data_IF_141069914575
#
_entry.id   IF_141069914575
#
_cell.length_a   1.000
_cell.length_b   1.000
_cell.length_c   1.000
_cell.angle_alpha   90.00
_cell.angle_beta   90.00
_cell.angle_gamma   90.00
#
_symmetry.space_group_name_H-M   'P 1'
#
loop_
_entity.id
_entity.type
_entity.pdbx_description
1 polymer ?
#
# COMPACT_ATOMS: atom_id res chain seq x y z
N UNK A 1 -11.73 4.92 -7.64
CA UNK A 1 -11.14 4.04 -6.72
C UNK A 1 -9.82 4.02 -5.33
N UNK A 2 -9.52 4.17 -4.05
CA UNK A 2 -8.94 4.24 -3.38
C UNK A 2 -7.95 2.99 -3.32
N UNK A 3 -6.33 3.05 -3.10
CA UNK A 3 -5.28 1.77 -3.03
C UNK A 3 -4.87 2.27 -1.51
N UNK A 4 -5.42 0.95 -0.54
CA UNK A 4 -5.03 1.54 0.99
C UNK A 4 -3.45 1.78 0.71
N UNK A 5 -2.75 0.28 0.66
CA UNK A 5 -1.80 0.03 0.46
C UNK A 5 -0.84 -0.74 -0.71
N UNK A 6 0.13 -0.14 -0.92
CA UNK A 6 0.91 -0.32 -1.91
C UNK A 6 2.31 0.09 -2.48
N UNK A 7 3.32 -1.06 -3.36
CA UNK A 7 4.53 -0.65 -3.08
C UNK A 7 4.55 -0.18 -5.26
N UNK A 8 4.95 0.93 -5.46
CA UNK A 8 5.26 1.42 -6.91
C UNK A 8 6.42 0.54 -7.06
N UNK A 9 7.45 0.20 -6.90
CA UNK A 9 8.57 0.01 -6.65
C UNK A 9 8.50 -1.93 -7.26
N UNK A 10 7.28 -2.21 -6.37
CA UNK A 10 7.34 -3.72 -7.51
C UNK A 10 6.49 -3.70 -8.38
N UNK A 11 6.25 -2.50 -9.18
CA UNK A 11 5.60 -2.67 -10.49
C UNK A 11 7.35 -2.13 -11.41
N UNK A 12 8.46 -2.22 -11.08
CA UNK A 12 9.72 -2.17 -11.38
C UNK A 12 9.70 -0.72 -12.50
N UNK A 13 8.67 0.37 -11.96
CA UNK A 13 8.38 1.37 -12.82
C UNK A 13 8.19 2.46 -11.68
N UNK A 14 8.46 4.02 -12.27
CA UNK A 14 8.54 5.20 -11.04
C UNK A 14 7.12 5.51 -10.85
N UNK A 15 6.67 6.14 -9.94
CA UNK A 15 5.35 7.29 -9.60
C UNK A 15 4.53 7.50 -10.70
N UNK A 16 5.44 8.33 -11.56
CA UNK A 16 4.30 8.66 -12.99
C UNK A 16 3.58 7.54 -13.91
N UNK A 17 4.77 6.30 -14.01
CA UNK A 17 4.63 5.43 -14.77
C UNK A 17 3.41 4.73 -13.96
N UNK A 18 3.39 4.49 -12.90
CA UNK A 18 2.33 3.78 -12.29
C UNK A 18 1.18 4.58 -12.41
N UNK A 19 1.09 5.34 -11.85
CA UNK A 19 0.01 6.04 -12.30
C UNK A 19 -0.28 6.44 -13.25
N UNK A 20 0.20 6.24 -14.45
CA UNK A 20 -0.15 6.26 -15.92
C UNK A 20 -0.80 4.79 -16.08
N UNK A 21 -0.49 3.96 -15.54
CA UNK A 21 -1.28 2.72 -15.81
C UNK A 21 -2.08 2.39 -15.10
N UNK A 22 -2.60 2.86 -14.00
CA UNK A 22 -3.61 2.88 -13.17
C UNK A 22 -4.93 3.74 -12.94
N UNK A 23 -4.28 4.67 -13.94
CA UNK A 23 -5.63 5.73 -13.91
C UNK A 23 -7.14 5.43 -15.08
N UNK A 24 -6.64 4.29 -16.20
CA UNK A 24 -7.41 3.86 -16.56
C UNK A 24 -8.22 2.85 -16.42
N UNK A 25 -7.58 2.65 -15.38
CA UNK A 25 -8.86 1.42 -14.29
C UNK A 25 -9.19 1.64 -13.19
N UNK A 26 -9.25 3.14 -12.93
CA UNK A 26 -10.58 4.14 -12.41
C UNK A 26 -9.82 4.11 -10.74
N UNK A 27 -8.63 3.87 -10.59
CA UNK A 27 -8.02 4.61 -9.44
C UNK A 27 -6.90 5.84 -9.31
N UNK A 28 -8.12 6.82 -8.43
CA UNK A 28 -7.66 7.96 -8.45
C UNK A 28 -6.79 8.80 -7.18
N UNK A 29 -7.07 7.25 -6.45
CA UNK A 29 -5.75 7.64 -4.65
C UNK A 29 -5.29 6.49 -4.25
N UNK A 30 -4.42 6.93 -4.18
CA UNK A 30 -3.25 5.29 -3.78
C UNK A 30 -2.08 5.96 -2.19
N UNK A 31 -2.42 4.84 -1.33
CA UNK A 31 -1.73 5.19 -0.15
C UNK A 31 -0.29 4.42 -0.35
N UNK A 32 1.06 5.02 -0.98
CA UNK A 32 2.20 4.09 -1.32
C UNK A 32 3.30 4.35 0.00
N UNK A 33 4.10 3.19 0.42
CA UNK A 33 4.80 2.43 1.24
C UNK A 33 6.08 2.63 0.32
N UNK A 34 6.82 3.74 0.09
CA UNK A 34 8.28 3.27 -0.50
C UNK A 34 9.38 2.70 0.23
N UNK A 35 9.11 2.06 0.57
CA UNK A 35 10.85 1.17 1.92
C UNK A 35 11.66 -0.07 0.70
N UNK A 36 11.09 -0.37 -0.29
CA UNK A 36 12.46 -0.59 -1.44
C UNK A 36 13.34 0.73 -1.44
N UNK A 37 12.46 1.93 -2.16
CA UNK A 37 13.77 2.76 -2.18
C UNK A 37 14.38 3.34 -1.01
N UNK A 38 13.48 3.45 -0.22
CA UNK A 38 13.86 3.71 1.05
C UNK A 38 15.33 3.08 1.84
N UNK A 39 14.95 1.34 1.67
CA UNK A 39 16.18 0.28 1.62
C UNK A 39 17.38 0.59 0.98
N UNK A 40 17.74 1.53 -0.41
CA UNK A 40 18.27 1.81 -1.36
C UNK A 40 18.88 3.15 -1.09
N UNK A 41 18.20 4.36 -0.69
CA UNK A 41 18.70 5.64 -0.85
C UNK A 41 18.10 6.29 0.74
N UNK A 42 17.47 5.29 1.55
CA UNK A 42 17.40 6.22 3.03
C UNK A 42 15.88 7.46 2.77
N UNK A 43 16.22 8.19 3.41
CA UNK A 43 14.88 9.25 3.71
C UNK A 43 15.24 10.24 1.98
N UNK A 44 16.11 10.73 1.66
CA UNK A 44 15.99 10.85 0.28
C UNK A 44 15.53 10.00 -0.73
N UNK A 45 15.54 8.75 -0.89
CA UNK A 45 14.71 8.02 -1.79
C UNK A 45 13.19 8.45 -1.43
N UNK A 46 12.80 8.05 -0.03
CA UNK A 46 11.23 8.38 0.20
C UNK A 46 10.92 10.04 -0.01
N UNK A 47 11.86 10.60 -0.09
CA UNK A 47 11.41 12.58 -0.58
C UNK A 47 11.81 12.34 -2.14
N UNK A 48 12.25 11.46 -2.58
CA UNK A 48 11.99 11.59 -3.76
C UNK A 48 10.53 10.57 -4.59
N UNK A 49 9.88 10.25 -3.77
CA UNK A 49 8.86 9.51 -5.03
C UNK A 49 7.80 10.29 -4.04
N UNK A 50 7.87 11.04 -2.88
CA UNK A 50 7.07 12.41 -2.36
C UNK A 50 6.82 13.04 -3.13
N UNK A 51 8.17 13.96 -3.72
CA UNK A 51 7.76 15.28 -4.54
C UNK A 51 7.42 14.51 -6.39
N UNK A 52 7.64 13.87 -6.76
CA UNK A 52 7.23 13.24 -7.98
C UNK A 52 5.68 13.19 -7.76
N UNK A 53 5.35 12.25 -6.70
CA UNK A 53 3.99 11.99 -6.26
C UNK A 53 3.18 13.13 -6.59
N UNK A 54 3.51 14.35 -5.74
CA UNK A 54 2.94 15.78 -5.46
C UNK A 54 2.65 16.67 -6.90
N UNK A 55 3.06 16.17 -7.80
CA UNK A 55 3.15 16.92 -9.10
C UNK A 55 2.18 15.76 -10.19
N UNK A 56 1.09 15.10 -9.68
CA UNK A 56 0.56 14.07 -10.78
C UNK A 56 -1.18 14.42 -10.28
N UNK A 57 -1.90 13.79 -11.24
CA UNK A 57 -3.10 14.58 -11.59
C UNK A 57 -4.14 14.13 -10.07
N UNK A 58 -3.71 12.63 -9.76
CA UNK A 58 -4.42 11.77 -8.58
C UNK A 58 -4.27 12.22 -7.73
N UNK A 59 -4.61 11.39 -6.28
CA UNK A 59 -3.83 11.55 -5.27
C UNK A 59 -3.50 10.56 -4.90
N UNK A 60 -2.10 11.31 -4.44
CA UNK A 60 -0.79 10.05 -3.55
C UNK A 60 -0.60 10.51 -2.17
N UNK A 61 -1.05 9.63 -1.31
CA UNK A 61 -0.33 9.83 -0.32
C UNK A 61 0.45 8.56 0.00
N UNK A 62 2.13 9.33 1.00
CA UNK A 62 3.12 8.81 1.31
C UNK A 62 2.86 8.16 2.85
N UNK A 63 2.90 6.69 2.81
CA UNK A 63 3.54 5.89 4.37
C UNK A 63 5.17 6.32 4.95
N UNK A 64 5.48 6.72 5.66
CA UNK A 64 6.63 7.07 5.62
C UNK A 64 7.26 5.44 6.32
N UNK A 65 8.13 4.77 5.91
CA UNK A 65 8.48 3.21 5.64
C UNK A 65 9.20 3.09 7.51
N UNK A 66 9.00 2.81 7.63
CA UNK A 66 9.31 2.35 9.30
C UNK A 66 10.54 1.79 9.82
N UNK A 67 10.50 0.36 8.73
CA UNK A 67 11.07 -0.75 8.77
C UNK A 67 12.41 -0.40 7.67
N UNK A 68 13.19 -0.33 7.99
CA UNK A 68 14.91 0.04 7.36
C UNK A 68 16.09 0.20 7.54
N UNK A 69 16.52 -0.91 7.76
CA UNK A 69 16.07 -2.19 7.54
C UNK A 69 14.91 -3.02 8.32
N UNK A 70 14.28 -3.74 7.70
CA UNK A 70 12.73 -4.84 8.15
C UNK A 70 13.56 -5.84 9.72
N UNK A 71 14.63 -6.31 8.95
CA UNK A 71 15.44 -7.41 9.93
C UNK A 71 17.03 -7.23 10.37
N UNK A 72 17.31 -6.44 11.41
CA UNK A 72 18.14 -5.30 11.67
C UNK A 72 19.52 -6.26 12.13
N UNK A 73 20.55 -6.83 11.69
CA UNK A 73 21.74 -7.81 11.04
C UNK A 73 21.42 -8.81 10.89
N UNK A 74 20.03 -9.23 10.56
CA UNK A 74 20.05 -10.01 9.09
C UNK A 74 19.89 -9.95 8.04
N UNK A 75 19.98 -8.35 7.57
CA UNK A 75 19.93 -7.97 6.30
C UNK A 75 20.80 -6.85 5.95
N UNK A 76 21.15 -6.44 4.60
CA UNK A 76 21.95 -5.53 4.15
C UNK A 76 21.02 -4.25 3.42
N UNK A 77 20.56 -3.44 4.21
CA UNK A 77 19.99 -2.43 3.51
C UNK A 77 21.68 -1.03 3.10
N UNK A 78 20.78 -0.29 1.89
CA UNK A 78 21.91 0.66 1.53
C UNK A 78 21.63 1.46 2.33
N UNK A 79 20.88 1.93 3.37
CA UNK A 79 20.76 3.17 4.30
C UNK A 79 19.80 2.34 5.55
N UNK A 80 19.05 3.34 6.83
CA UNK A 80 18.81 3.18 8.02
C UNK A 80 17.64 3.79 8.17
N UNK A 81 17.07 4.04 8.53
CA UNK A 81 15.77 5.20 8.90
C UNK A 81 15.65 5.04 10.23
N UNK A 82 15.83 6.17 11.40
CA UNK A 82 14.89 6.17 12.36
C UNK A 82 13.69 7.06 12.96
N UNK A 83 13.97 6.75 14.55
CA UNK A 83 12.61 7.68 15.11
C UNK A 83 12.79 9.35 14.50
N UNK A 84 14.19 9.57 14.22
CA UNK A 84 14.03 10.98 13.68
C UNK A 84 13.48 11.77 12.41
N UNK A 85 14.07 10.40 11.75
CA UNK A 85 13.62 10.35 10.30
C UNK A 85 12.23 10.27 9.79
N UNK A 86 11.62 9.55 10.26
CA UNK A 86 10.35 9.38 10.63
C UNK A 86 9.41 10.51 11.09
N UNK A 87 9.77 11.40 12.55
CA UNK A 87 9.48 12.73 13.07
C UNK A 87 9.67 13.85 12.45
N UNK A 88 10.61 14.09 11.15
CA UNK A 88 11.16 14.81 10.27
C UNK A 88 9.73 14.49 8.98
N UNK A 89 9.65 13.53 8.49
CA UNK A 89 8.95 13.10 7.40
C UNK A 89 7.59 13.44 7.76
N UNK A 90 6.69 13.11 9.40
CA UNK A 90 5.53 13.36 9.26
C UNK A 90 5.62 14.86 9.35
N UNK A 91 5.84 15.80 9.48
CA UNK A 91 5.81 17.15 8.70
C UNK A 91 5.84 17.71 7.26
N UNK A 92 5.99 16.56 6.73
CA UNK A 92 6.03 16.74 4.81
C UNK A 92 4.26 16.60 4.75
N UNK A 93 4.18 17.33 3.69
CA UNK A 93 2.37 17.51 3.19
C UNK A 93 2.15 15.85 2.21
N UNK A 94 1.29 15.74 2.62
CA UNK A 94 0.54 14.21 2.00
C UNK A 94 1.43 13.04 2.57
N UNK A 95 2.26 12.96 3.52
CA UNK A 95 2.56 12.37 4.30
C UNK A 95 1.19 11.48 5.55
N UNK A 96 1.04 10.29 5.14
CA UNK A 96 -0.66 10.22 5.92
C UNK A 96 -0.32 9.15 7.16
N UNK A 97 0.71 8.41 7.21
CA UNK A 97 1.04 7.83 8.21
C UNK A 97 2.48 6.92 8.15
N UNK A 98 2.68 6.07 9.20
CA UNK A 98 4.04 5.24 9.01
C UNK A 98 3.82 4.04 8.56
N UNK A 99 4.53 3.58 7.23
CA UNK A 99 4.18 2.90 6.65
C UNK A 99 4.07 1.09 7.46
N UNK A 100 4.48 -0.43 6.71
CA UNK A 100 3.95 -1.33 6.87
C UNK A 100 5.02 -1.43 8.64
N UNK A 101 5.03 -2.14 9.75
CA UNK A 101 5.63 -2.13 10.90
C UNK A 101 5.62 -3.43 10.09
N UNK A 102 6.61 -3.97 9.94
CA UNK A 102 7.27 -5.35 9.05
C UNK A 102 8.07 -6.06 10.60
N UNK A 103 8.76 -5.27 11.62
CA UNK A 103 9.53 -5.64 12.71
C UNK A 103 8.43 -6.14 13.87
N UNK A 104 7.63 -6.58 13.72
CA UNK A 104 6.47 -6.98 14.67
C UNK A 104 6.80 -8.11 16.15
N UNK A 105 7.99 -8.55 15.69
CA UNK A 105 8.78 -8.87 16.80
C UNK A 105 9.60 -8.02 17.64
N UNK A 106 10.08 -6.71 16.89
CA UNK A 106 10.23 -5.88 17.76
C UNK A 106 9.43 -5.28 18.71
N UNK A 107 8.72 -4.76 17.94
CA UNK A 107 7.30 -3.73 18.67
C UNK A 107 6.98 -5.10 19.81
N UNK A 108 6.35 -6.72 19.34
CA UNK A 108 6.06 -6.98 20.61
C UNK A 108 7.48 -7.12 22.10
N UNK A 109 8.27 -6.90 21.60
CA UNK A 109 9.37 -7.04 22.42
C UNK A 109 9.62 -5.88 23.16
N UNK A 110 8.91 -4.98 23.00
CA UNK A 110 8.95 -3.72 23.51
C UNK A 110 10.46 -2.51 22.99
N UNK A 111 10.95 -3.01 21.55
CA UNK A 111 12.01 -2.19 21.21
C UNK A 111 11.87 -0.83 20.69
N UNK A 112 13.00 0.03 21.75
CA UNK A 112 12.92 1.27 21.58
C UNK A 112 12.25 2.09 20.17
N UNK A 113 13.32 1.56 19.41
CA UNK A 113 13.10 2.19 18.21
C UNK A 113 11.40 2.07 17.27
N UNK A 114 11.09 0.54 17.69
CA UNK A 114 9.62 0.59 17.10
C UNK A 114 8.60 1.09 17.81
N UNK A 115 8.92 1.30 18.97
CA UNK A 115 7.95 2.36 19.86
C UNK A 115 7.83 3.50 19.48
N UNK A 116 9.43 4.04 19.40
CA UNK A 116 9.20 5.10 19.14
C UNK A 116 9.38 5.94 17.57
N UNK A 117 9.33 5.10 16.46
CA UNK A 117 8.22 5.65 15.68
C UNK A 117 7.49 5.00 15.87
N UNK A 118 6.15 4.44 15.77
CA UNK A 118 4.60 4.30 16.23
C UNK A 118 4.63 5.99 17.41
N UNK A 119 5.49 6.19 18.22
CA UNK A 119 5.12 7.59 18.88
C UNK A 119 5.23 8.60 18.13
N UNK A 120 6.39 8.92 17.76
CA UNK A 120 6.16 9.59 16.94
C UNK A 120 5.51 9.92 15.91
N UNK A 121 4.84 8.93 15.30
CA UNK A 121 3.53 8.67 14.28
C UNK A 121 2.31 9.52 15.15
N UNK A 122 1.77 8.94 15.95
CA UNK A 122 1.07 8.86 16.68
C UNK A 122 0.84 10.60 17.26
N UNK A 123 1.60 11.08 17.75
CA UNK A 123 1.66 12.30 18.13
C UNK A 123 1.91 13.28 16.55
N UNK A 124 2.00 12.99 15.51
CA UNK A 124 1.78 14.44 14.61
C UNK A 124 0.23 12.98 14.05
N UNK A 125 -0.56 12.76 15.17
CA UNK A 125 -2.12 12.31 14.63
C UNK A 125 -2.08 11.20 13.64
N UNK A 126 -1.10 10.73 12.99
CA UNK A 126 -1.20 10.06 11.96
C UNK A 126 -1.13 8.08 12.16
N UNK A 127 -1.35 7.67 11.08
CA UNK A 127 -1.86 6.30 11.03
C UNK A 127 -0.74 5.63 10.77
N UNK A 128 -0.59 4.41 11.72
CA UNK A 128 0.40 3.11 12.13
C UNK A 128 -0.07 1.96 10.80
N UNK A 129 0.52 1.60 10.08
CA UNK A 129 0.40 0.52 9.41
C UNK A 129 0.99 -0.47 9.89
N UNK A 130 0.27 -1.98 9.46
CA UNK A 130 0.71 -2.75 10.31
C UNK A 130 1.12 -4.14 9.16
N UNK A 131 2.38 -4.84 9.82
CA UNK A 131 2.77 -5.87 8.67
C UNK A 131 2.80 -7.00 9.98
N UNK A 132 1.78 -7.83 9.91
CA UNK A 132 2.27 -8.94 11.17
C UNK A 132 1.97 -10.36 10.39
N UNK A 133 3.30 -11.04 9.91
CA UNK A 133 3.44 -12.11 9.02
C UNK A 133 3.54 -13.41 9.74
N UNK A 134 2.72 -13.29 10.88
CA UNK A 134 3.19 -14.82 11.52
C UNK A 134 1.48 -14.85 11.85
N UNK A 135 1.56 -16.58 11.73
CA UNK A 135 0.05 -17.40 11.79
C UNK A 135 -0.46 -17.30 13.37
N UNK A 136 0.65 -16.86 14.16
CA UNK A 136 -0.04 -16.75 15.54
C UNK A 136 -0.85 -15.97 16.13
N UNK A 137 -1.83 -15.76 16.46
CA UNK A 137 -2.40 -14.91 17.28
C UNK A 137 -2.54 -14.36 18.69
N UNK A 138 -1.45 -15.85 19.33
CA UNK A 138 -1.80 -15.49 20.93
C UNK A 138 -1.01 -14.50 21.48
N UNK A 139 -0.14 -14.56 22.33
CA UNK A 139 -0.01 -13.33 23.02
C UNK A 139 1.41 -12.10 22.25
N UNK A 140 2.00 -12.98 21.38
CA UNK A 140 2.82 -11.88 20.67
C UNK A 140 1.73 -10.97 19.34
N UNK A 141 0.81 -11.35 18.74
CA UNK A 141 -0.06 -10.46 18.41
C UNK A 141 -0.77 -9.35 19.07
N UNK A 142 -1.20 -10.25 20.03
CA UNK A 142 -1.97 -9.03 21.17
C UNK A 142 -0.64 -7.97 21.74
N UNK A 143 0.13 -8.10 21.79
CA UNK A 143 1.42 -7.41 22.27
C UNK A 143 1.50 -6.29 20.99
N UNK A 144 1.87 -6.84 19.80
CA UNK A 144 1.83 -6.30 18.19
C UNK A 144 0.70 -4.96 18.46
N UNK A 145 -0.54 -5.54 18.61
CA UNK A 145 -1.31 -4.39 18.46
C UNK A 145 -1.41 -3.81 19.13
N UNK A 146 -0.92 -3.92 20.77
CA UNK A 146 -1.32 -3.00 21.52
C UNK A 146 -0.38 -2.04 21.12
N UNK A 147 1.18 -1.99 20.73
CA UNK A 147 1.83 -1.52 20.14
C UNK A 147 1.34 -0.42 19.47
N UNK A 148 0.48 -0.28 19.17
CA UNK A 148 0.05 0.79 17.99
C UNK A 148 -0.38 0.38 16.83
N UNK A 149 -0.34 -0.45 15.72
CA UNK A 149 -0.46 -0.58 14.54
C UNK A 149 -2.28 -0.68 14.10
N UNK A 150 -2.74 0.39 13.29
CA UNK A 150 -4.25 0.41 13.49
C UNK A 150 -5.09 -0.49 11.88
N UNK A 151 -3.98 -0.97 11.21
CA UNK A 151 -4.14 -1.67 9.89
C UNK A 151 -3.19 -3.27 10.24
N UNK A 152 -3.93 -3.98 8.99
CA UNK A 152 -3.00 -4.93 8.79
C UNK A 152 -2.79 -5.55 7.84
N UNK A 153 -2.28 -6.28 6.51
CA UNK A 153 -2.73 -6.53 5.27
C UNK A 153 -2.17 -8.21 5.31
N UNK A 154 -0.95 -8.27 6.46
CA UNK A 154 -0.43 -9.96 5.91
C UNK A 154 -1.23 -11.41 6.53
N UNK A 155 -2.85 -10.85 6.54
CA UNK A 155 -3.95 -11.87 6.92
C UNK A 155 -4.17 -12.79 5.43
N UNK A 156 -3.50 -14.02 5.75
CA UNK A 156 -3.52 -14.96 4.68
C UNK A 156 -4.95 -15.70 4.99
N UNK A 157 -5.71 -16.09 6.06
CA UNK A 157 -6.73 -16.95 6.49
C UNK A 157 -7.58 -15.94 7.12
N UNK A 158 -9.30 -16.89 7.22
CA UNK A 158 -10.45 -16.01 7.42
C UNK A 158 -10.54 -15.65 8.81
N UNK A 159 -9.57 -16.68 9.73
CA UNK A 159 -9.23 -16.31 11.36
C UNK A 159 -8.49 -15.14 11.28
N UNK A 160 -7.50 -15.12 10.74
CA UNK A 160 -6.57 -13.41 10.46
C UNK A 160 -7.56 -12.35 10.59
N UNK A 161 -7.91 -12.06 9.41
CA UNK A 161 -8.94 -10.64 9.39
C UNK A 161 -10.12 -10.77 10.69
N UNK A 162 -10.66 -11.82 11.05
CA UNK A 162 -11.27 -11.71 12.07
C UNK A 162 -10.37 -11.19 13.73
N UNK A 163 -8.99 -11.82 13.33
CA UNK A 163 -8.50 -11.39 14.89
C UNK A 163 -8.25 -10.00 14.95
N UNK A 164 -7.87 -9.21 13.66
CA UNK A 164 -7.66 -8.32 13.34
C UNK A 164 -8.62 -7.31 14.19
N UNK A 165 -9.72 -7.92 13.03
CA UNK A 165 -11.10 -6.93 13.62
C UNK A 165 -11.66 -6.68 14.95
N UNK A 166 -11.58 -8.09 15.23
CA UNK A 166 -11.55 -7.95 17.49
C UNK A 166 -10.60 -7.13 17.66
N UNK A 167 -9.31 -6.97 17.61
CA UNK A 167 -8.33 -6.64 18.16
C UNK A 167 -8.77 -4.86 18.12
N UNK A 168 -9.93 -4.17 17.16
CA UNK A 168 -10.05 -2.67 16.68
C UNK A 168 -9.23 -2.48 15.57
N UNK A 169 -8.02 -3.32 15.09
CA UNK A 169 -7.51 -2.95 13.74
C UNK A 169 -8.76 -2.81 12.29
N UNK A 170 -8.10 -2.04 11.02
CA UNK A 170 -8.64 -2.56 10.13
C UNK A 170 -8.17 -4.09 9.40
N UNK A 171 -8.46 -4.94 8.81
CA UNK A 171 -8.41 -5.76 8.40
C UNK A 171 -7.94 -5.28 6.64
N UNK A 172 -6.55 -5.31 5.97
CA UNK A 172 -6.70 -5.06 4.71
C UNK A 172 -6.67 -6.25 3.50
N UNK A 173 -7.39 -6.32 2.73
CA UNK A 173 -7.68 -8.11 2.06
C UNK A 173 -6.47 -7.56 0.83
N UNK A 174 -5.79 -8.27 0.66
CA UNK A 174 -4.53 -7.99 -0.49
C UNK A 174 -5.24 -8.55 -1.65
N UNK A 175 -5.14 -8.11 -3.15
CA UNK A 175 -4.94 -9.05 -4.41
C UNK A 175 -3.96 -8.38 -5.11
N UNK A 176 -2.94 -8.89 -4.85
CA UNK A 176 -1.40 -8.52 -6.05
C UNK A 176 -1.54 -8.84 -6.79
N UNK A 177 -0.03 -9.03 -7.11
CA UNK A 177 -0.17 -9.77 -8.35
C UNK A 177 0.63 -11.24 -7.72
N UNK A 178 1.07 -11.84 -7.05
CA UNK A 178 1.41 -13.08 -6.12
C UNK A 178 0.67 -13.31 -5.28
N UNK A 179 -0.25 -12.50 -4.53
CA UNK A 179 -1.40 -12.38 -3.18
C UNK A 179 -2.68 -12.77 -3.68
N UNK A 180 -3.52 -13.59 -3.34
CA UNK A 180 -4.76 -13.48 -3.57
C UNK A 180 -5.85 -14.00 -2.23
N UNK A 181 -5.14 -13.00 -1.26
CA UNK A 181 -5.54 -13.11 -0.22
C UNK A 181 -7.52 -12.77 -0.02
N UNK A 182 -7.87 -11.87 -0.37
CA UNK A 182 -8.88 -11.32 -0.75
C UNK A 182 -10.15 -12.95 -0.54
N UNK A 183 -9.48 -13.85 -1.44
CA UNK A 183 -10.92 -15.01 -1.61
C UNK A 183 -11.02 -15.76 -0.33
N UNK A 184 -10.29 -15.43 0.90
CA UNK A 184 -10.46 -16.38 2.16
C UNK A 184 -10.78 -15.85 2.59
N UNK A 185 -10.31 -14.34 3.18
CA UNK A 185 -10.70 -13.30 4.09
C UNK A 185 -11.98 -12.82 4.34
N UNK A 186 -12.28 -12.19 2.71
CA UNK A 186 -13.71 -11.80 2.71
C UNK A 186 -15.01 -12.83 3.41
N UNK A 187 -14.43 -14.18 3.26
CA UNK A 187 -15.93 -15.05 4.05
C UNK A 187 -15.84 -14.44 5.59
N UNK A 188 -15.40 -14.03 6.27
CA UNK A 188 -15.34 -13.20 7.25
C UNK A 188 -16.67 -11.92 7.21
N UNK A 189 -17.17 -11.67 5.93
CA UNK A 189 -17.96 -10.80 6.11
C UNK A 189 -19.46 -11.92 5.28
N UNK A 190 -18.49 -12.41 4.69
CA UNK A 190 -19.77 -13.41 3.73
C UNK A 190 -20.53 -14.40 4.14
N UNK A 191 -19.80 -15.34 5.22
CA UNK A 191 -20.03 -16.07 5.43
C UNK A 191 -20.50 -16.16 7.45
N UNK A 192 -19.60 -15.51 7.72
CA UNK A 192 -19.83 -15.40 9.52
C UNK A 192 -20.41 -13.48 9.79
N UNK A 193 -20.73 -12.75 8.33
CA UNK A 193 -21.81 -11.70 8.81
C UNK A 193 -21.21 -10.52 9.49
N UNK A 194 -20.02 -10.66 9.68
CA UNK A 194 -18.83 -9.83 10.17
C UNK A 194 -19.42 -7.98 9.49
N UNK A 195 -19.30 -6.83 9.73
CA UNK A 195 -19.34 -5.74 9.54
C UNK A 195 -18.55 -5.33 8.87
N UNK A 196 -18.52 -5.03 7.12
CA UNK A 196 -17.46 -4.83 6.04
C UNK A 196 -17.08 -3.54 6.43
N UNK A 197 -17.39 -2.27 7.27
CA UNK A 197 -16.87 -0.96 7.73
C UNK A 197 -15.29 -1.18 8.16
N UNK A 198 -15.28 -2.40 9.01
CA UNK A 198 -13.33 -2.62 9.19
C UNK A 198 -12.99 -3.70 8.63
N UNK A 199 -13.32 -3.64 7.23
CA UNK A 199 -12.43 -4.36 5.83
C UNK A 199 -12.45 -3.18 4.79
N UNK A 200 -11.04 -3.47 4.76
CA UNK A 200 -10.20 -2.17 3.30
C UNK A 200 -10.28 -3.40 2.07
N UNK A 201 -10.04 -2.85 1.26
CA UNK A 201 -9.35 -3.33 -0.06
C UNK A 201 -8.02 -2.96 -0.34
N UNK A 202 -6.78 -3.66 -1.01
CA UNK A 202 -5.34 -3.02 -1.39
C UNK A 202 -5.26 -3.70 -2.50
N UNK A 203 -3.72 -3.29 -2.98
CA UNK A 203 -3.12 -4.32 -4.43
C UNK A 203 -1.91 -4.87 -3.80
N UNK A 204 -1.12 -4.06 -2.39
CA UNK A 204 0.09 -4.69 -2.12
C UNK A 204 1.26 -4.77 -3.13
N UNK A 205 1.41 -5.55 -3.45
CA UNK A 205 2.73 -5.74 -4.62
C UNK A 205 1.84 -5.73 -6.26
N UNK A 206 1.88 -5.23 -7.10
CA UNK A 206 1.42 -5.56 -8.04
C UNK A 206 2.60 -4.82 -9.56
N UNK A 207 2.98 -6.07 -10.56
CA UNK A 207 3.57 -6.24 -11.05
C UNK A 207 3.05 -5.95 -12.43
N UNK A 208 3.90 -4.60 -13.17
CA UNK A 208 3.72 -4.27 -14.52
C UNK A 208 2.77 -4.53 -15.16
N UNK A 209 3.39 -6.38 -15.47
CA UNK A 209 2.16 -6.87 -16.07
C UNK A 209 0.77 -7.22 -16.05
N UNK A 210 0.77 -7.39 -14.70
CA UNK A 210 -0.35 -7.25 -13.94
C UNK A 210 -1.71 -6.03 -14.48
N UNK A 211 -0.97 -4.97 -14.40
CA UNK A 211 -1.38 -3.75 -14.08
C UNK A 211 -1.80 -3.00 -15.76
N UNK A 212 -1.29 -4.00 -16.81
CA UNK A 212 -1.58 -3.53 -17.91
C UNK A 212 -2.64 -4.67 -18.42
N UNK A 213 -2.38 -5.58 -18.38
CA UNK A 213 -3.12 -7.08 -18.72
C UNK A 213 -4.67 -6.96 -17.52
N UNK A 214 -4.46 -6.88 -16.50
CA UNK A 214 -5.83 -7.00 -15.91
C UNK A 214 -6.22 -6.31 -14.53
N UNK A 215 -5.46 -4.92 -15.05
CA UNK A 215 -5.87 -3.78 -14.21
C UNK A 215 -5.34 -3.40 -12.87
N UNK A 216 -6.11 -2.75 -11.78
CA UNK A 216 -5.71 -2.23 -10.60
C UNK A 216 -6.93 -2.37 -9.67
N UNK A 217 -7.18 -1.47 -8.98
CA UNK A 217 -7.96 -1.84 -7.64
C UNK A 217 -9.59 -2.13 -8.38
N UNK A 218 -10.05 -1.95 -9.93
CA UNK A 218 -10.83 -2.72 -10.85
C UNK A 218 -10.96 -3.60 -10.55
N UNK A 219 -9.43 -4.57 -10.45
CA UNK A 219 -9.50 -5.95 -10.37
C UNK A 219 -9.65 -6.12 -9.18
N UNK A 220 -9.15 -5.64 -8.03
CA UNK A 220 -9.38 -5.95 -6.87
C UNK A 220 -10.95 -5.97 -6.35
N UNK A 221 -11.62 -5.39 -6.63
CA UNK A 221 -13.42 -4.96 -6.48
C UNK A 221 -13.93 -5.93 -7.15
N UNK A 222 -13.65 -6.09 -8.88
CA UNK A 222 -14.19 -7.25 -9.53
C UNK A 222 -14.11 -8.50 -8.43
N UNK A 223 -12.61 -8.91 -7.96
CA UNK A 223 -12.76 -10.28 -7.39
C UNK A 223 -13.40 -10.40 -6.17
N UNK A 224 -13.25 -9.16 -5.42
CA UNK A 224 -14.08 -9.35 -4.17
C UNK A 224 -15.28 -9.76 -4.40
N UNK A 225 -16.30 -8.78 -5.21
CA UNK A 225 -17.83 -9.46 -5.73
C UNK A 225 -17.91 -10.68 -6.43
N UNK A 226 -16.53 -11.21 -7.01
CA UNK A 226 -16.75 -12.55 -7.66
C UNK A 226 -16.70 -13.57 -6.26
N UNK A 227 -15.99 -13.36 -5.28
CA UNK A 227 -16.08 -14.12 -4.18
C UNK A 227 -17.67 -13.81 -3.14
N UNK A 228 -18.22 -13.09 -3.65
CA UNK A 228 -19.38 -13.55 -2.66
C UNK A 228 -19.88 -11.99 -1.80
N UNK A 229 -19.24 -10.66 -2.41
CA UNK A 229 -19.26 -9.34 -1.33
C UNK A 229 -20.17 -8.84 -2.47
N UNK A 230 -21.40 -7.59 -1.93
CA UNK A 230 -22.25 -7.29 -2.82
C UNK A 230 -21.23 -6.16 -3.60
N UNK A 231 -21.84 -5.77 -4.51
CA UNK A 231 -20.99 -4.78 -5.95
C UNK A 231 -20.21 -3.65 -4.81
N UNK A 232 -21.69 -2.88 -3.91
CA UNK A 232 -21.67 -1.89 -3.16
C UNK A 232 -20.28 -1.97 -2.20
N UNK A 233 -20.60 -2.96 -0.83
CA UNK A 233 -19.77 -3.10 -0.40
C UNK A 233 -18.32 -3.35 -1.03
N UNK A 234 -18.12 -3.85 -1.85
CA UNK A 234 -16.60 -3.50 -2.41
C UNK A 234 -16.56 -2.93 -2.81
N UNK A 235 -17.07 -1.86 -3.53
CA UNK A 235 -16.78 -0.76 -4.03
C UNK A 235 -16.22 0.42 -2.14
N UNK A 236 -17.32 0.12 -1.55
CA UNK A 236 -17.40 1.23 0.00
C UNK A 236 -15.94 0.51 0.60
N UNK A 237 -15.34 -0.67 0.40
CA UNK A 237 -14.38 -1.39 0.63
C UNK A 237 -12.75 -0.58 0.26
N UNK A 238 -13.06 -0.01 -1.22
CA UNK A 238 -12.27 0.35 -1.92
C UNK A 238 -12.35 1.68 -2.25
N UNK A 239 -12.88 2.39 -1.20
CA UNK A 239 -13.13 4.15 -1.20
C UNK A 239 -13.63 4.49 0.14
N UNK A 240 -14.83 4.42 0.45
CA UNK A 240 -14.61 4.95 2.02
C UNK A 240 -14.79 4.78 2.93
N UNK A 241 -14.27 2.94 3.32
CA UNK A 241 -13.56 2.70 4.49
C UNK A 241 -11.89 3.39 4.09
N UNK A 242 -11.28 3.28 3.09
CA UNK A 242 -10.15 3.75 3.20
C UNK A 242 -9.73 4.99 3.32
N UNK A 243 -10.93 6.11 3.10
CA UNK A 243 -10.92 7.25 3.48
C UNK A 243 -11.05 7.34 4.90
N UNK A 244 -11.61 6.77 5.37
CA UNK A 244 -12.08 6.49 6.71
C UNK A 244 -11.21 6.09 8.21
N UNK A 245 -10.16 5.06 7.03
CA UNK A 245 -9.19 4.73 8.06
C UNK A 245 -7.90 5.82 8.28
N UNK A 246 -7.80 6.40 6.84
CA UNK A 246 -6.97 7.70 6.92
C UNK A 246 -7.52 9.16 7.45
N UNK A 247 -8.60 9.27 7.91
CA UNK A 247 -9.10 10.73 8.35
C UNK A 247 -9.73 11.57 7.15
N UNK A 248 -9.29 10.94 5.94
CA UNK A 248 -10.08 11.63 4.83
C UNK A 248 -11.32 11.75 4.36
N UNK A 249 -12.36 11.27 5.13
CA UNK A 249 -13.54 10.90 4.55
C UNK A 249 -14.41 12.53 4.04
N UNK A 250 -14.20 13.06 4.63
CA UNK A 250 -14.32 14.43 4.92
C UNK A 250 -13.95 15.11 2.67
N UNK A 251 -12.84 14.88 2.95
CA UNK A 251 -12.22 15.11 1.11
C UNK A 251 -12.65 14.18 0.01
N UNK A 252 -12.21 12.24 0.52
CA UNK A 252 -12.28 11.57 -0.31
C UNK A 252 -13.79 10.34 -0.38
N UNK A 253 -13.99 9.28 -0.84
CA UNK A 253 -14.21 8.14 -0.70
C UNK A 253 -15.56 8.19 -0.59
N UNK A 254 -16.41 9.21 -1.16
CA UNK A 254 -17.83 9.02 -1.43
C UNK A 254 -18.16 10.37 -2.34
N UNK A 255 -19.05 10.43 -3.61
CA UNK A 255 -19.79 11.82 -3.77
C UNK A 255 -20.59 12.25 -3.23
N UNK A 256 -19.83 13.73 -2.78
CA UNK A 256 -21.01 14.27 -1.78
C UNK A 256 -20.54 15.95 -1.83
N UNK A 257 -21.47 16.89 -1.60
CA UNK A 257 -20.63 18.48 -1.35
C UNK A 257 -19.43 18.63 -1.05
N UNK A 258 -18.68 19.42 -1.45
CA UNK A 258 -17.31 19.37 -0.75
C UNK A 258 -16.27 18.51 -0.61
N UNK A 259 -16.40 17.56 -1.23
CA UNK A 259 -15.65 16.60 -1.47
C UNK A 259 -15.15 16.46 -3.10
N UNK A 260 -13.44 16.16 -3.13
CA UNK A 260 -12.97 16.09 -4.30
C UNK A 260 -13.80 15.43 -5.49
N UNK A 261 -13.86 15.66 -6.56
CA UNK A 261 -14.70 15.65 -8.12
C UNK A 261 -13.98 14.31 -8.27
N UNK A 262 -13.62 12.76 -7.57
CA UNK A 262 -12.86 11.84 -7.77
C UNK A 262 -13.93 10.74 -8.02
N UNK A 263 -14.17 10.58 -9.52
CA UNK A 263 -15.24 9.46 -9.81
C UNK A 263 -14.76 8.77 -10.91
N UNK A 264 -15.61 7.58 -10.93
CA UNK A 264 -15.88 6.93 -11.83
C UNK A 264 -17.18 6.20 -12.90
N UNK A 265 -17.17 6.65 -14.49
CA UNK A 265 -18.19 6.41 -14.76
C UNK A 265 -18.42 5.21 -14.88
N UNK A 266 -18.98 3.91 -14.70
CA UNK A 266 -19.37 2.45 -14.74
C UNK A 266 -20.76 1.90 -15.76
N UNK A 267 -21.01 0.73 -16.66
CA UNK A 267 -22.76 0.38 -17.01
C UNK A 267 -22.71 -0.38 -16.24
N UNK A 268 -21.96 -1.69 -15.36
CA UNK A 268 -22.28 -2.37 -14.25
C UNK A 268 -21.28 -2.64 -12.98
N UNK A 269 -22.06 -2.57 -11.83
CA UNK A 269 -21.24 -2.74 -10.75
C UNK A 269 -20.55 -4.07 -10.59
N UNK A 270 -21.18 -5.07 -11.26
CA UNK A 270 -20.23 -6.05 -10.59
C UNK A 270 -19.07 -6.37 -11.76
N UNK A 271 -19.29 -6.52 -13.21
CA UNK A 271 -18.02 -6.21 -13.79
C UNK A 271 -16.90 -5.23 -13.85
N UNK A 272 -17.45 -3.90 -13.42
CA UNK A 272 -16.73 -3.08 -13.17
C UNK A 272 -16.21 -2.23 -14.52
N UNK A 273 -16.78 -2.26 -15.80
CA UNK A 273 -15.91 -1.95 -16.96
C UNK A 273 -15.81 -0.10 -16.75
N UNK A 274 -14.39 -0.02 -16.43
CA UNK A 274 -14.15 1.81 -16.53
C UNK A 274 -14.29 2.57 -17.69
N UNK A 275 -15.24 3.06 -17.59
CA UNK A 275 -15.97 4.27 -18.68
C UNK A 275 -15.38 5.41 -18.95
N UNK A 276 -15.30 5.89 -17.71
CA UNK A 276 -14.65 7.14 -17.66
C UNK A 276 -13.73 7.34 -16.19
N UNK A 277 -12.86 8.01 -16.08
CA UNK A 277 -12.50 8.13 -14.81
C UNK A 277 -12.56 9.81 -14.67
N UNK A 278 -12.27 10.49 -13.39
CA UNK A 278 -12.14 12.23 -13.48
C UNK A 278 -11.83 11.69 -12.18
N UNK A 279 -10.63 12.93 -11.68
CA UNK A 279 -9.91 12.77 -10.74
C UNK A 279 -10.10 14.61 -10.41
N UNK A 280 -9.72 14.88 -9.15
CA UNK A 280 -10.01 16.23 -8.84
C UNK A 280 -10.94 17.56 -9.83
N UNK A 281 -11.84 16.89 -10.54
CA UNK A 281 -12.74 17.37 -11.30
C UNK A 281 -12.64 17.04 -12.74
N UNK A 282 -11.15 16.76 -13.29
CA UNK A 282 -10.77 16.52 -14.56
C UNK A 282 -10.75 15.42 -15.35
N UNK A 283 -11.63 15.12 -16.52
CA UNK A 283 -11.29 13.98 -16.77
C UNK A 283 -9.95 13.34 -17.14
N UNK A 284 -9.55 12.04 -16.92
CA UNK A 284 -7.85 11.97 -16.82
C UNK A 284 -7.98 10.44 -17.69
N UNK A 285 -9.15 9.97 -18.18
CA UNK A 285 -9.36 8.38 -19.03
C UNK A 285 -10.23 8.21 -19.62
N UNK A 286 -10.55 8.00 -20.96
CA UNK A 286 -12.40 7.62 -20.73
C UNK A 286 -11.62 6.28 -22.15
N UNK A 287 -12.66 5.07 -22.05
CA UNK A 287 -12.83 3.97 -22.42
C UNK A 287 -11.44 3.09 -22.48
N UNK A 288 -10.54 3.11 -21.14
CA UNK A 288 -9.74 2.28 -21.02
C UNK A 288 -8.27 3.27 -21.19
N UNK A 289 -8.55 4.40 -22.42
CA UNK A 289 -7.68 5.27 -22.63
C UNK A 289 -7.02 6.32 -22.04
N UNK A 290 -5.59 6.58 -21.91
CA UNK A 290 -5.51 7.72 -20.55
C UNK A 290 -5.70 8.66 -21.53
N UNK A 291 -6.37 10.02 -21.17
CA UNK A 291 -6.77 11.35 -21.87
C UNK A 291 -5.53 12.53 -21.20
N UNK A 292 -5.36 12.39 -20.41
CA UNK A 292 -4.49 13.05 -19.34
C UNK A 292 -2.44 13.20 -19.79
N UNK A 293 -1.84 14.33 -20.12
CA UNK A 293 -1.12 14.66 -20.61
C UNK A 293 -0.17 15.13 -19.39
N UNK A 294 1.09 13.47 -18.79
CA UNK A 294 1.60 13.66 -17.98
C UNK A 294 2.86 13.50 -18.27
N UNK A 295 3.99 14.69 -17.55
CA UNK A 295 5.03 14.67 -18.31
C UNK A 295 5.70 14.02 -17.17
N UNK A 296 6.86 13.63 -18.12
CA UNK A 296 8.00 12.24 -17.34
C UNK A 296 8.38 12.75 -15.99
N UNK A 297 8.72 12.52 -15.05
CA UNK A 297 9.30 13.14 -13.88
C UNK A 297 10.89 13.13 -14.15
N UNK A 298 11.91 14.42 -13.89
CA UNK A 298 13.35 14.33 -14.04
C UNK A 298 13.83 14.00 -12.32
N UNK A 299 14.43 12.50 -12.71
CA UNK A 299 15.62 11.99 -11.96
C UNK A 299 16.49 12.84 -11.91
N UNK A 300 17.01 12.70 -10.56
CA UNK A 300 18.08 13.17 -9.86
C UNK A 300 19.12 12.18 -9.86
N UNK A 301 20.59 12.70 -10.74
CA UNK A 301 21.83 11.58 -10.40
C UNK A 301 21.73 11.20 -9.31
N UNK A 302 21.38 11.14 -8.39
CA UNK A 302 21.93 10.08 -7.13
C UNK A 302 20.88 9.06 -7.11
N UNK A 303 19.88 9.20 -7.53
CA UNK A 303 18.99 8.29 -7.85
C UNK A 303 18.92 7.20 -9.19
N UNK A 304 20.11 7.74 -9.63
CA UNK A 304 20.73 7.06 -10.68
C UNK A 304 22.17 6.03 -10.65
N UNK A 305 22.43 4.72 -11.05
CA UNK A 305 23.69 4.16 -10.64
C UNK A 305 23.57 3.41 -9.60
N UNK A 306 22.61 3.52 -8.63
CA UNK A 306 23.09 2.86 -7.44
C UNK A 306 23.23 1.85 -7.06
N UNK A 307 23.75 0.94 -8.11
CA UNK A 307 23.91 -0.59 -8.20
C UNK A 307 25.78 -0.79 -8.61
N UNK A 308 26.80 -1.13 -7.44
CA UNK A 308 28.03 -1.23 -7.61
C UNK A 308 28.37 -2.65 -7.53
N UNK A 309 28.97 -2.89 -8.71
CA UNK A 309 29.48 -4.32 -8.80
C UNK A 309 30.87 -4.30 -8.51
N UNK A 310 31.30 -4.92 -7.20
CA UNK A 310 33.03 -5.61 -6.78
C UNK A 310 33.96 -5.19 -7.83
N UNK A 311 33.60 -6.45 -9.22
CA UNK A 311 33.87 -6.98 -10.05
C UNK A 311 33.08 -7.16 -11.36
N UNK A 312 33.95 -7.70 -12.77
CA UNK A 312 32.97 -8.16 -13.50
C UNK A 312 32.64 -9.35 -13.21
N UNK A 313 31.00 -9.57 -13.36
CA UNK A 313 30.66 -10.94 -13.62
C UNK A 313 30.84 -11.88 -14.66
N UNK A 314 31.12 -13.15 -14.22
CA UNK A 314 30.51 -14.22 -15.59
C UNK A 314 29.62 -15.41 -15.03
N UNK A 315 29.36 -15.94 -15.93
CA UNK A 315 28.44 -17.16 -15.73
C UNK A 315 28.85 -17.90 -15.27
N UNK A 316 30.28 -18.03 -14.63
CA UNK A 316 30.75 -19.32 -13.59
C UNK A 316 30.78 -18.67 -12.25
N UNK A 317 30.74 -17.09 -12.22
CA UNK A 317 30.50 -16.56 -10.85
C UNK A 317 29.11 -17.08 -10.49
N UNK A 318 28.08 -17.76 -11.04
CA UNK A 318 27.15 -18.44 -10.49
C UNK A 318 26.86 -19.69 -10.36
N UNK A 319 28.06 -20.77 -10.43
CA UNK A 319 27.80 -21.86 -9.97
C UNK A 319 27.80 -22.00 -8.83
N UNK A 320 27.00 -23.41 -8.53
CA UNK A 320 27.24 -23.60 -6.71
C UNK A 320 27.53 -25.15 -7.21
N UNK A 321 28.21 -25.26 -6.48
CA UNK A 321 28.89 -26.77 -6.49
C UNK A 321 27.85 -27.58 -5.22
N UNK A 322 27.01 -28.40 -5.37
CA UNK A 322 26.41 -29.78 -4.52
C UNK A 322 26.98 -29.84 -4.44
N UNK A 323 26.64 -30.09 -2.70
CA UNK A 323 27.22 -30.77 -1.42
C UNK A 323 27.37 -31.96 -2.00
N UNK A 324 28.40 -32.89 -1.42
CA UNK A 324 28.74 -34.49 -1.75
C UNK A 324 27.54 -35.14 -0.99
N UNK A 325 26.90 -35.85 -1.02
CA UNK A 325 26.11 -36.60 -0.62
C UNK A 325 26.75 -37.58 -0.20
#
# INVERSE_FOLDING_TARGET
>A
LCDAHMHVESGMVTVTEFARAVIPHGTTSMFIDPHEIANVLGLPGVKLMHDEAMGLPINIWVQMPSCVPSAPGLEHAGAELGVEDVAAAMQWPNICGLGEMMNFPGVAAGDARMLGEIAATQMAGKTVGGHYASPDLGPAFHAYVAGGPADDHEGTRKEDAIARVRQGMRAMLRLGSAWYDVATQVKAITEDGLDSRNFILCTDDSHSGTLVNDGHMNRVVRHAIAQGLKPITAIQMATLNTAQHFGMERELGSIAPGRRADMILTSDLAALPVELVMARGEVLAENGALQADIAPYPYPDFARGTVHMGKQLSAGDFDVEAPAG
#
